data_IF_148877053390
#
_entry.id   IF_148877053390
#
_cell.length_a   1.000
_cell.length_b   1.000
_cell.length_c   1.000
_cell.angle_alpha   90.00
_cell.angle_beta   90.00
_cell.angle_gamma   90.00
#
_symmetry.space_group_name_H-M   'P 1'
#
loop_
_entity.id
_entity.type
_entity.pdbx_description
1 polymer ?
#
# COMPACT_ATOMS: atom_id res chain seq x y z
N UNK A 1 9.05 51.89 25.49
CA UNK A 1 9.09 50.48 25.63
C UNK A 1 8.19 49.26 24.78
N UNK A 2 9.54 48.47 24.77
CA UNK A 2 8.70 47.47 23.56
C UNK A 2 8.27 46.34 24.37
N UNK A 3 7.16 45.75 23.67
CA UNK A 3 6.58 44.59 24.20
C UNK A 3 7.67 42.90 24.01
N UNK A 4 8.15 42.73 25.36
CA UNK A 4 8.45 41.24 24.71
C UNK A 4 7.87 40.03 24.24
N UNK A 5 8.67 39.59 22.97
CA UNK A 5 7.53 38.61 22.58
C UNK A 5 8.38 37.35 23.24
N UNK A 6 7.59 36.23 24.18
CA UNK A 6 7.05 35.45 24.21
C UNK A 6 7.62 33.95 23.44
N UNK A 7 8.64 33.58 22.99
CA UNK A 7 8.72 32.21 22.54
C UNK A 7 8.33 31.40 23.16
N UNK A 8 7.49 29.96 22.61
CA UNK A 8 6.97 28.92 23.16
C UNK A 8 7.97 28.19 23.63
N UNK A 9 7.81 27.19 24.77
CA UNK A 9 9.54 26.80 25.65
C UNK A 9 9.22 25.24 24.62
N UNK A 10 10.48 25.15 24.18
CA UNK A 10 10.66 24.18 23.76
C UNK A 10 10.22 22.61 24.30
N UNK A 11 9.74 22.14 23.91
CA UNK A 11 9.19 20.80 23.99
C UNK A 11 10.12 19.55 24.00
N UNK A 12 10.98 19.55 24.80
CA UNK A 12 12.32 18.33 24.62
C UNK A 12 11.52 17.00 25.32
N UNK A 13 11.60 15.93 24.42
CA UNK A 13 11.22 14.57 24.47
C UNK A 13 11.81 14.26 25.62
N UNK A 14 11.47 13.84 27.22
CA UNK A 14 12.80 13.42 28.14
C UNK A 14 13.45 12.08 27.10
N UNK A 15 14.70 12.28 27.57
CA UNK A 15 15.49 11.30 27.25
C UNK A 15 14.86 9.70 27.76
N UNK A 16 15.02 8.88 27.30
CA UNK A 16 13.92 7.14 27.45
C UNK A 16 15.83 6.85 28.72
N UNK A 17 15.08 6.86 29.79
CA UNK A 17 15.94 6.19 31.21
C UNK A 17 15.63 4.41 30.98
N UNK A 18 17.15 3.60 30.47
CA UNK A 18 16.47 2.06 30.94
C UNK A 18 16.40 1.64 32.29
N UNK A 19 15.87 0.91 32.59
CA UNK A 19 15.77 0.20 33.93
C UNK A 19 17.17 -0.07 34.97
N UNK A 20 17.16 0.18 36.04
CA UNK A 20 18.27 0.25 37.08
C UNK A 20 18.30 -1.39 37.83
N UNK A 21 18.28 -1.90 37.35
CA UNK A 21 18.39 -3.72 37.97
C UNK A 21 17.33 -4.63 37.63
N UNK A 22 17.65 -6.21 37.85
CA UNK A 22 17.20 -7.10 37.38
C UNK A 22 15.79 -7.07 37.99
N UNK A 23 15.59 -6.77 39.67
CA UNK A 23 14.62 -6.08 39.95
C UNK A 23 13.46 -5.76 39.33
N UNK A 24 13.93 -4.61 38.53
CA UNK A 24 12.63 -3.85 37.77
C UNK A 24 12.07 -4.70 36.45
N UNK A 25 13.21 -5.25 36.01
CA UNK A 25 12.63 -6.31 35.11
C UNK A 25 11.64 -7.18 35.02
N UNK A 26 11.69 -7.81 36.31
CA UNK A 26 10.80 -8.86 36.75
C UNK A 26 9.33 -8.33 37.22
N UNK A 27 9.28 -7.29 37.21
CA UNK A 27 7.92 -5.70 37.64
C UNK A 27 7.27 -5.61 36.26
N UNK A 28 7.70 -6.19 35.01
CA UNK A 28 7.41 -5.59 33.79
C UNK A 28 5.79 -6.48 33.41
N UNK A 29 5.67 -7.66 33.86
CA UNK A 29 4.49 -8.91 33.66
C UNK A 29 3.56 -8.74 34.50
N UNK A 30 2.97 -7.71 35.36
CA UNK A 30 1.37 -7.85 36.19
C UNK A 30 0.98 -6.39 35.96
N UNK A 31 -0.18 -6.75 35.07
CA UNK A 31 -1.85 -6.38 35.27
C UNK A 31 -1.87 -4.20 35.05
N UNK A 32 -0.73 -3.45 35.18
CA UNK A 32 -0.49 -1.89 34.98
C UNK A 32 -1.11 -1.30 33.95
N UNK A 33 -1.69 -2.14 33.07
CA UNK A 33 -2.27 -1.54 31.24
C UNK A 33 -3.60 -2.33 31.69
N UNK A 34 -4.56 -1.84 31.93
CA UNK A 34 -6.00 -2.56 31.29
C UNK A 34 -6.13 -2.85 29.96
N UNK A 35 -5.05 -3.07 29.03
CA UNK A 35 -4.97 -3.17 27.94
C UNK A 35 -4.04 -4.35 27.28
N UNK A 36 -3.78 -5.10 26.11
CA UNK A 36 -2.70 -5.80 25.34
C UNK A 36 -2.70 -5.22 24.21
N UNK A 37 -0.82 -5.47 23.56
CA UNK A 37 -0.99 -5.26 22.32
C UNK A 37 -0.34 -6.17 21.41
N UNK A 38 -0.87 -6.97 20.32
CA UNK A 38 -0.73 -7.65 19.53
C UNK A 38 0.01 -7.66 18.47
N UNK A 39 0.91 -7.94 17.86
CA UNK A 39 0.86 -7.93 15.88
C UNK A 39 0.26 -9.29 15.79
N UNK A 40 -0.10 -8.65 14.31
CA UNK A 40 -1.10 -9.38 13.50
C UNK A 40 0.25 -10.44 12.60
N UNK A 41 1.41 -9.84 11.78
CA UNK A 41 2.39 -10.25 10.98
C UNK A 41 2.74 -11.24 11.46
N UNK A 42 3.40 -12.12 10.53
CA UNK A 42 3.96 -13.00 10.51
C UNK A 42 5.56 -13.34 10.44
N UNK A 43 6.38 -11.97 9.81
CA UNK A 43 7.02 -11.47 9.45
C UNK A 43 8.04 -10.80 10.06
N UNK A 44 8.95 -11.74 11.01
CA UNK A 44 9.87 -11.15 12.25
C UNK A 44 9.77 -9.78 11.84
N UNK A 45 10.74 -9.32 10.68
CA UNK A 45 10.75 -8.00 10.21
C UNK A 45 9.76 -6.89 10.43
N UNK A 46 8.79 -7.04 9.92
CA UNK A 46 7.25 -6.58 9.82
C UNK A 46 6.60 -6.21 11.43
N UNK A 47 7.08 -7.02 12.23
CA UNK A 47 7.47 -6.91 13.70
C UNK A 47 7.94 -5.55 14.60
N UNK A 48 8.95 -4.88 13.74
CA UNK A 48 9.60 -3.64 14.88
C UNK A 48 9.12 -2.77 14.99
N UNK A 49 8.21 -2.38 13.70
CA UNK A 49 7.10 -0.91 14.18
C UNK A 49 6.51 -1.58 15.86
N UNK A 50 5.72 -2.58 15.67
CA UNK A 50 5.00 -2.98 16.63
C UNK A 50 5.96 -3.26 18.25
N UNK A 51 7.58 -3.95 17.97
CA UNK A 51 7.82 -3.61 19.47
C UNK A 51 8.24 -2.26 19.51
N UNK A 52 9.14 -1.36 18.80
CA UNK A 52 8.99 0.05 19.08
C UNK A 52 8.13 0.46 19.28
N UNK A 53 6.65 0.35 19.57
CA UNK A 53 5.60 1.04 20.01
C UNK A 53 5.38 0.30 21.72
N UNK A 54 5.20 -0.68 21.78
CA UNK A 54 5.88 -1.36 23.13
C UNK A 54 6.60 -1.28 24.17
N UNK A 55 7.67 -0.59 23.08
CA UNK A 55 8.81 -0.44 24.28
C UNK A 55 8.64 0.89 24.60
N UNK A 56 7.86 2.12 24.00
CA UNK A 56 7.59 2.97 24.07
C UNK A 56 6.53 3.46 25.14
N UNK A 57 5.72 2.42 25.26
CA UNK A 57 4.41 2.51 25.95
C UNK A 57 5.23 1.68 27.20
N UNK A 58 6.05 1.08 27.62
CA UNK A 58 6.63 -0.07 28.95
C UNK A 58 5.42 -1.10 28.82
N UNK A 59 5.19 -2.01 27.84
CA UNK A 59 4.54 -3.08 27.70
C UNK A 59 5.91 -3.80 26.59
N UNK A 60 4.70 -4.98 27.07
CA UNK A 60 5.00 -6.57 25.92
C UNK A 60 4.18 -6.80 25.23
N UNK A 61 4.54 -7.14 24.14
CA UNK A 61 3.56 -7.58 22.98
C UNK A 61 3.30 -9.32 23.60
N UNK A 62 2.13 -9.21 23.04
CA UNK A 62 0.99 -10.36 23.67
C UNK A 62 1.20 -11.83 23.09
N UNK A 63 1.16 -12.83 23.76
CA UNK A 63 1.93 -14.41 23.02
C UNK A 63 0.92 -14.71 22.39
N UNK A 64 1.29 -14.39 20.79
CA UNK A 64 0.62 -15.16 19.89
C UNK A 64 1.08 -15.47 18.78
N UNK A 65 0.65 -16.81 18.03
CA UNK A 65 1.71 -17.50 17.28
C UNK A 65 1.16 -16.95 15.83
N UNK A 66 1.13 -16.72 14.37
CA UNK A 66 0.93 -16.14 13.13
C UNK A 66 1.41 -17.09 12.35
N UNK A 67 1.16 -17.54 11.21
CA UNK A 67 2.38 -18.53 10.63
C UNK A 67 1.09 -19.32 9.11
N UNK A 68 1.70 -19.29 8.08
CA UNK A 68 0.93 -20.28 7.09
C UNK A 68 1.23 -21.45 7.03
N UNK A 69 -0.39 -21.84 7.03
CA UNK A 69 0.44 -23.55 6.46
C UNK A 69 1.00 -24.23 5.52
N UNK A 70 0.70 -25.45 4.93
CA UNK A 70 1.99 -25.43 3.74
C UNK A 70 0.89 -25.13 1.95
N UNK A 71 -0.11 -25.16 2.38
CA UNK A 71 -1.38 -25.07 1.49
C UNK A 71 -1.47 -23.74 0.97
N UNK A 72 -0.75 -22.42 2.11
CA UNK A 72 -0.88 -21.10 1.98
C UNK A 72 -2.16 -20.26 2.64
N UNK A 73 -2.55 -21.28 3.29
CA UNK A 73 -3.91 -21.01 4.80
C UNK A 73 -2.96 -20.31 5.61
N UNK A 74 -3.78 -18.68 6.12
CA UNK A 74 -3.40 -18.36 7.27
C UNK A 74 -3.77 -18.47 8.64
N UNK A 75 -3.27 -18.86 9.55
CA UNK A 75 -3.81 -19.77 10.57
C UNK A 75 -2.80 -18.97 11.66
N UNK A 76 -3.88 -18.32 12.82
CA UNK A 76 -3.10 -17.36 13.99
C UNK A 76 -3.92 -17.81 15.10
N UNK A 77 -3.13 -17.94 16.30
CA UNK A 77 -3.31 -18.83 17.92
C UNK A 77 -2.78 -18.04 19.14
N UNK A 78 -3.67 -17.42 19.32
CA UNK A 78 -3.58 -16.59 20.73
C UNK A 78 -3.58 -17.46 21.82
N UNK A 79 -2.26 -17.38 22.85
CA UNK A 79 -1.47 -18.36 23.64
C UNK A 79 -1.73 -17.39 25.49
N UNK A 80 -2.56 -16.16 25.42
CA UNK A 80 -3.21 -15.84 26.72
C UNK A 80 -4.62 -15.48 26.54
N UNK A 81 -5.08 -15.27 27.71
CA UNK A 81 -6.46 -15.20 27.87
C UNK A 81 -6.57 -13.64 27.82
N UNK A 82 -7.53 -12.62 26.58
CA UNK A 82 -7.79 -12.04 25.92
C UNK A 82 -9.22 -11.25 26.89
N UNK A 83 -10.31 -12.11 27.79
CA UNK A 83 -11.50 -11.87 28.07
C UNK A 83 -11.72 -10.66 28.34
N UNK A 84 -12.42 -9.71 28.19
CA UNK A 84 -12.55 -8.78 28.74
C UNK A 84 -11.79 -7.60 29.26
N UNK A 85 -10.63 -7.32 28.40
CA UNK A 85 -9.24 -6.37 27.99
C UNK A 85 -9.28 -5.74 26.90
N UNK A 86 -9.36 -4.72 26.62
CA UNK A 86 -9.17 -3.78 25.43
C UNK A 86 -7.63 -4.02 24.74
N UNK A 87 -8.23 -4.47 23.77
CA UNK A 87 -7.22 -5.35 22.81
C UNK A 87 -6.51 -4.29 21.36
N UNK A 88 -5.20 -4.23 21.74
CA UNK A 88 -4.69 -3.28 20.21
C UNK A 88 -4.01 -3.91 19.27
N UNK A 89 -4.10 -4.15 17.96
CA UNK A 89 -4.16 -5.27 16.97
C UNK A 89 -2.68 -3.96 16.04
N UNK A 90 -1.31 -4.07 15.77
CA UNK A 90 -0.66 -3.69 15.19
C UNK A 90 -0.33 -4.49 13.85
N UNK A 91 -0.81 -3.58 12.76
CA UNK A 91 -0.47 -4.79 11.49
C UNK A 91 0.36 -3.36 10.45
N UNK A 92 1.45 -4.12 10.57
CA UNK A 92 1.97 -3.23 8.84
C UNK A 92 1.66 -4.33 7.80
N UNK A 93 1.70 -3.68 6.33
CA UNK A 93 1.63 -4.44 5.10
C UNK A 93 2.67 -4.64 4.72
N UNK A 94 3.35 -5.76 4.43
CA UNK A 94 4.47 -6.22 3.40
C UNK A 94 4.09 -6.46 2.04
N UNK A 95 4.58 -6.78 1.33
CA UNK A 95 4.61 -6.73 -0.49
C UNK A 95 3.36 -7.78 -0.63
N UNK A 96 2.96 -9.18 0.26
CA UNK A 96 1.81 -9.41 0.26
C UNK A 96 0.81 -8.88 1.04
N UNK A 97 -0.20 -7.46 0.44
CA UNK A 97 -1.08 -7.43 1.28
C UNK A 97 -2.50 -8.22 1.28
N UNK A 98 -2.34 -9.27 0.42
CA UNK A 98 -3.64 -10.01 0.74
C UNK A 98 -3.68 -11.18 2.16
N UNK A 99 -2.78 -11.78 2.20
CA UNK A 99 -2.03 -12.21 3.20
C UNK A 99 -1.91 -11.28 4.52
N UNK A 100 -1.27 -10.24 4.68
CA UNK A 100 -1.38 -9.38 5.36
C UNK A 100 -2.73 -8.94 6.30
N UNK A 101 -3.64 -8.32 5.32
CA UNK A 101 -5.43 -8.59 5.47
C UNK A 101 -6.26 -9.71 6.18
N UNK A 102 -5.81 -11.16 5.75
CA UNK A 102 -6.12 -12.09 6.08
C UNK A 102 -5.64 -12.37 7.95
N UNK A 103 -4.42 -12.34 8.03
CA UNK A 103 -3.86 -12.52 9.44
C UNK A 103 -4.61 -11.55 10.40
N UNK A 104 -4.71 -10.22 9.71
CA UNK A 104 -5.39 -9.30 10.70
C UNK A 104 -7.06 -9.41 10.67
N UNK A 105 -7.31 -10.24 9.67
CA UNK A 105 -9.10 -10.41 9.76
C UNK A 105 -9.04 -11.73 11.09
N UNK A 106 -8.30 -12.14 10.69
CA UNK A 106 -8.23 -13.88 11.92
C UNK A 106 -7.53 -13.54 13.15
N UNK A 107 -7.16 -12.49 13.28
CA UNK A 107 -6.76 -12.28 14.76
C UNK A 107 -7.70 -11.49 15.20
N UNK A 108 -8.69 -10.93 14.31
CA UNK A 108 -9.89 -9.75 15.01
C UNK A 108 -10.36 -11.21 15.28
N UNK A 109 -10.67 -12.02 14.41
CA UNK A 109 -12.23 -12.86 14.57
C UNK A 109 -12.06 -13.87 16.11
N UNK A 110 -10.12 -14.09 16.36
CA UNK A 110 -9.54 -14.96 16.99
C UNK A 110 -9.98 -14.43 18.66
N UNK A 111 -9.33 -12.96 18.41
CA UNK A 111 -9.69 -11.86 19.96
C UNK A 111 -11.12 -11.99 19.81
N UNK A 112 -11.88 -11.45 18.93
CA UNK A 112 -13.36 -11.65 19.31
C UNK A 112 -14.55 -12.81 20.09
N UNK A 113 -13.83 -13.77 19.19
CA UNK A 113 -14.12 -15.26 19.52
C UNK A 113 -13.28 -15.33 21.18
N UNK A 114 -12.47 -15.22 21.65
CA UNK A 114 -12.34 -15.13 22.86
C UNK A 114 -12.06 -13.45 23.84
N UNK A 115 -14.03 -13.63 23.29
CA UNK A 115 -14.45 -12.10 24.75
C UNK A 115 -13.73 -10.65 24.91
N UNK A 116 -12.62 -10.57 23.76
CA UNK A 116 -12.34 -9.19 24.23
C UNK A 116 -13.28 -8.17 24.30
N UNK A 117 -12.42 -7.23 24.72
CA UNK A 117 -14.20 -6.21 25.25
C UNK A 117 -14.10 -4.73 24.08
N UNK A 118 -12.83 -4.62 23.52
CA UNK A 118 -12.71 -3.87 22.43
C UNK A 118 -11.51 -4.18 21.26
N UNK A 119 -11.39 -3.90 20.36
CA UNK A 119 -10.45 -4.50 19.47
C UNK A 119 -10.32 -3.54 18.40
N UNK A 120 -8.75 -3.14 18.47
CA UNK A 120 -8.26 -1.57 17.85
C UNK A 120 -7.54 -1.90 16.82
N UNK A 121 -7.91 -1.63 15.93
CA UNK A 121 -6.82 -2.29 14.47
C UNK A 121 -5.53 -0.65 14.27
N UNK A 122 -4.60 -1.23 15.08
CA UNK A 122 -3.55 -0.21 14.29
C UNK A 122 -2.72 -0.17 13.03
N UNK A 123 -3.20 0.13 12.17
CA UNK A 123 -2.80 0.21 10.64
C UNK A 123 -2.10 1.19 10.34
N UNK A 124 -0.87 1.34 10.56
CA UNK A 124 -0.18 2.76 9.63
C UNK A 124 -0.83 2.82 8.53
N UNK A 125 -0.44 2.04 7.24
CA UNK A 125 -0.75 2.50 6.49
C UNK A 125 -2.22 1.66 5.93
N UNK A 126 -2.99 1.89 5.85
CA UNK A 126 -4.66 1.47 5.21
C UNK A 126 -4.40 0.82 3.59
N UNK A 127 -4.48 -0.61 3.44
CA UNK A 127 -4.11 -1.51 2.34
C UNK A 127 -5.20 -1.09 1.57
N UNK A 128 -5.67 -1.00 0.13
CA UNK A 128 -6.25 -0.45 -0.77
C UNK A 128 -6.88 0.93 -0.78
N UNK A 129 -6.08 1.69 0.26
CA UNK A 129 -6.64 3.09 0.15
C UNK A 129 -6.56 3.97 -1.07
N UNK A 130 -5.76 3.71 -2.02
CA UNK A 130 -5.84 4.09 -3.54
C UNK A 130 -7.22 3.47 -4.17
N UNK A 131 -7.53 2.50 -4.18
CA UNK A 131 -8.93 2.04 -4.65
C UNK A 131 -10.07 2.40 -3.85
N UNK A 132 -10.15 3.60 -3.42
CA UNK A 132 -11.20 4.16 -2.59
C UNK A 132 -11.97 5.10 -3.86
N UNK A 133 -11.91 5.35 -4.77
CA UNK A 133 -12.54 5.64 -5.83
C UNK A 133 -13.31 4.78 -6.97
N UNK A 134 -14.49 4.37 -7.55
CA UNK A 134 -14.99 3.87 -8.30
C UNK A 134 -14.24 4.20 -9.90
N UNK A 135 -13.79 3.39 -10.48
CA UNK A 135 -13.15 3.76 -11.97
C UNK A 135 -13.96 2.85 -12.58
N UNK A 136 -14.88 3.69 -13.46
CA UNK A 136 -15.02 2.42 -14.68
C UNK A 136 -16.39 1.90 -14.71
N UNK A 137 -16.47 0.55 -14.81
CA UNK A 137 -17.16 -0.59 -14.32
C UNK A 137 -16.34 -1.02 -13.20
N UNK A 138 -15.67 -0.72 -11.97
CA UNK A 138 -15.46 -1.25 -11.06
C UNK A 138 -15.72 -1.13 -9.75
N UNK A 139 -14.93 -1.54 -8.85
CA UNK A 139 -15.75 -1.74 -7.52
C UNK A 139 -14.47 -0.94 -6.77
N UNK A 140 -15.25 -0.61 -5.33
CA UNK A 140 -14.44 0.68 -3.96
C UNK A 140 -14.19 -0.69 -3.22
N UNK A 141 -12.80 -1.49 -3.43
CA UNK A 141 -12.47 -1.88 -2.32
C UNK A 141 -11.69 -1.62 -0.87
N UNK A 142 -11.61 -0.50 -1.26
CA UNK A 142 -11.30 0.35 0.46
C UNK A 142 -12.59 0.18 1.07
N UNK A 143 -13.84 0.03 0.81
CA UNK A 143 -14.99 0.04 1.40
C UNK A 143 -15.20 -1.52 1.73
N UNK A 144 -15.22 -2.47 0.61
CA UNK A 144 -15.53 -3.60 0.97
C UNK A 144 -14.31 -3.82 2.49
N UNK A 145 -12.72 -3.96 2.65
CA UNK A 145 -11.83 -3.84 3.60
C UNK A 145 -12.52 -2.82 4.67
N UNK A 146 -13.08 -2.06 4.86
CA UNK A 146 -13.34 -1.60 5.68
C UNK A 146 -14.92 -2.38 6.58
N UNK A 147 -15.69 -2.83 5.70
CA UNK A 147 -16.78 -3.50 6.06
C UNK A 147 -16.26 -5.03 6.64
N UNK A 148 -15.61 -5.69 5.79
CA UNK A 148 -14.46 -6.71 6.95
C UNK A 148 -14.18 -6.59 7.66
N UNK A 149 -13.43 -5.53 7.91
CA UNK A 149 -12.93 -5.35 9.54
C UNK A 149 -14.22 -5.25 10.37
N UNK A 150 -14.78 -4.57 10.08
CA UNK A 150 -16.26 -4.49 10.92
C UNK A 150 -16.97 -6.27 11.40
N UNK A 151 -16.94 -6.53 10.28
CA UNK A 151 -17.63 -8.00 10.59
C UNK A 151 -16.68 -8.80 11.50
N UNK A 152 -15.21 -9.06 10.98
CA UNK A 152 -14.31 -9.63 11.72
C UNK A 152 -13.96 -9.00 13.47
N UNK A 153 -14.32 -7.89 13.58
CA UNK A 153 -14.32 -7.76 15.01
C UNK A 153 -13.96 -6.38 15.59
N UNK A 154 -13.22 -5.58 14.26
CA UNK A 154 -12.74 -4.08 14.89
C UNK A 154 -13.92 -3.21 15.65
N UNK A 155 -13.36 -2.99 16.33
CA UNK A 155 -14.19 -1.15 17.53
C UNK A 155 -14.25 -0.05 17.49
N UNK A 156 -12.06 -0.17 16.96
CA UNK A 156 -11.83 0.97 16.42
C UNK A 156 -10.87 1.07 15.36
N UNK A 157 -10.42 1.75 14.71
CA UNK A 157 -9.27 1.56 13.93
C UNK A 157 -8.20 3.24 14.33
N UNK A 158 -6.93 2.72 14.35
CA UNK A 158 -5.99 4.06 14.74
C UNK A 158 -5.34 3.74 13.09
N UNK A 159 -4.93 4.70 12.38
CA UNK A 159 -4.14 4.77 10.96
C UNK A 159 -3.54 6.10 10.97
N UNK A 160 -3.16 6.07 10.12
CA UNK A 160 -1.88 7.82 9.28
C UNK A 160 -2.35 7.95 8.01
N UNK A 161 -2.38 9.32 7.79
CA UNK A 161 -2.53 10.07 6.54
C UNK A 161 -3.24 8.81 5.54
N UNK A 162 -4.44 9.07 5.88
CA UNK A 162 -5.56 8.19 4.39
C UNK A 162 -5.53 8.67 3.25
N UNK A 163 -5.08 7.89 2.44
CA UNK A 163 -5.36 8.75 1.07
C UNK A 163 -5.76 9.05 0.90
N UNK A 164 -7.48 9.38 0.81
CA UNK A 164 -8.29 10.15 0.80
C UNK A 164 -9.09 10.48 2.27
N UNK A 165 -9.49 11.64 2.63
CA UNK A 165 -9.59 11.66 4.13
C UNK A 165 -11.32 11.39 4.01
N UNK A 166 -11.95 11.06 3.20
CA UNK A 166 -13.00 10.69 2.95
C UNK A 166 -13.42 8.72 3.57
N UNK A 167 -12.11 8.33 2.97
CA UNK A 167 -12.04 7.19 3.27
C UNK A 167 -12.60 6.79 4.76
N UNK A 168 -12.50 7.78 5.96
CA UNK A 168 -13.16 7.52 7.46
C UNK A 168 -14.60 7.03 7.47
N UNK A 169 -15.59 8.17 6.30
CA UNK A 169 -17.16 7.58 6.05
C UNK A 169 -17.12 6.14 5.78
N UNK A 170 -16.32 5.16 5.36
CA UNK A 170 -16.06 4.04 4.69
C UNK A 170 -16.48 3.39 5.96
N UNK A 171 -15.78 3.05 7.31
CA UNK A 171 -15.78 2.49 8.16
C UNK A 171 -17.21 2.66 9.06
N UNK A 172 -17.95 1.71 9.88
CA UNK A 172 -19.18 1.42 10.88
C UNK A 172 -18.97 1.91 12.05
N UNK A 173 -17.69 2.36 12.18
CA UNK A 173 -17.31 2.73 13.81
C UNK A 173 -15.95 3.53 13.54
N UNK A 174 -15.44 4.07 14.91
CA UNK A 174 -14.56 5.20 14.96
C UNK A 174 -13.41 4.85 14.40
N UNK A 175 -12.63 5.99 13.47
CA UNK A 175 -11.50 6.10 13.39
C UNK A 175 -10.84 7.34 13.33
N UNK A 176 -9.22 7.05 13.92
CA UNK A 176 -8.35 7.90 14.27
C UNK A 176 -7.48 8.45 13.33
N UNK A 177 -7.76 8.97 12.53
CA UNK A 177 -6.47 9.45 11.20
C UNK A 177 -5.93 10.22 11.55
N UNK A 178 -4.17 9.75 12.04
CA UNK A 178 -3.25 10.32 12.72
C UNK A 178 -2.51 11.23 11.46
N UNK A 179 -1.83 12.23 11.82
CA UNK A 179 -1.04 12.84 10.03
C UNK A 179 0.41 13.02 10.91
N UNK A 180 1.59 12.46 9.94
CA UNK A 180 2.86 12.36 9.72
C UNK A 180 3.29 13.79 9.62
N UNK A 181 2.16 14.84 9.15
CA UNK A 181 3.02 16.12 8.72
C UNK A 181 3.74 17.00 9.42
N UNK A 182 3.52 17.06 11.06
CA UNK A 182 4.00 17.83 11.63
C UNK A 182 5.38 17.20 11.79
N UNK A 183 5.77 15.74 12.13
CA UNK A 183 7.26 15.31 11.45
C UNK A 183 8.09 15.81 10.63
N UNK A 184 7.33 15.44 9.39
CA UNK A 184 7.78 15.83 8.27
C UNK A 184 8.24 17.51 7.85
N UNK A 185 7.47 18.22 8.31
CA UNK A 185 7.54 19.63 8.42
C UNK A 185 9.24 19.91 9.43
N UNK A 186 8.93 19.06 10.52
CA UNK A 186 9.88 19.24 11.40
C UNK A 186 11.43 19.08 10.92
N UNK A 187 11.48 17.44 9.85
CA UNK A 187 12.65 17.43 8.98
C UNK A 187 12.82 18.60 7.84
N UNK A 188 12.12 19.14 7.48
CA UNK A 188 12.00 19.89 6.27
C UNK A 188 12.77 21.29 7.13
N UNK A 189 12.94 21.41 8.61
CA UNK A 189 13.13 22.60 9.18
C UNK A 189 14.71 22.44 9.86
N UNK A 190 14.98 21.40 10.13
CA UNK A 190 16.12 20.76 10.62
C UNK A 190 17.27 20.29 9.50
N UNK A 191 16.72 19.29 8.63
CA UNK A 191 17.64 18.68 7.93
C UNK A 191 17.98 19.63 6.12
N UNK A 192 16.61 19.74 5.57
CA UNK A 192 17.02 21.07 4.58
C UNK A 192 18.04 22.36 4.47
N UNK A 193 18.68 22.46 4.33
CA UNK A 193 19.50 23.63 4.10
C UNK A 193 18.76 24.81 3.05
N UNK A 194 18.74 25.90 3.78
CA UNK A 194 17.94 26.74 2.93
C UNK A 194 16.49 26.65 2.72
N UNK A 195 15.55 25.53 2.99
CA UNK A 195 14.17 25.52 3.13
C UNK A 195 13.60 26.53 2.81
N UNK A 196 13.98 27.82 3.50
CA UNK A 196 13.07 28.93 3.23
C UNK A 196 13.07 29.70 1.72
N UNK A 197 13.56 29.05 0.99
CA UNK A 197 14.05 29.01 -0.96
C UNK A 197 13.80 27.96 -1.36
N UNK A 198 12.74 27.20 -0.23
CA UNK A 198 11.79 25.92 -1.02
C UNK A 198 11.04 26.22 -1.27
N UNK A 199 9.87 25.16 -2.78
CA UNK A 199 8.60 25.67 -3.19
C UNK A 199 8.59 23.82 -2.76
N UNK A 200 7.11 24.26 -2.24
CA UNK A 200 6.29 23.14 -2.33
C UNK A 200 5.53 22.44 -3.33
N UNK A 201 6.03 21.31 -3.90
CA UNK A 201 5.34 20.70 -5.13
C UNK A 201 4.30 19.38 -5.34
N UNK A 202 3.34 19.73 -5.66
CA UNK A 202 2.38 18.53 -5.91
C UNK A 202 2.42 18.06 -7.28
N UNK A 203 2.88 16.51 -7.34
CA UNK A 203 3.22 15.54 -8.20
C UNK A 203 1.53 15.41 -9.52
N UNK A 204 0.62 15.66 -8.90
CA UNK A 204 -0.90 15.29 -9.56
C UNK A 204 -1.58 17.40 -8.94
N UNK A 205 -2.88 16.93 -9.37
CA UNK A 205 -3.91 18.02 -8.54
C UNK A 205 -4.51 17.34 -7.89
N UNK A 206 -5.03 15.96 -7.80
CA UNK A 206 -5.41 15.01 -6.51
C UNK A 206 -4.75 15.45 -5.45
N UNK A 207 -3.32 15.64 -5.61
CA UNK A 207 -2.14 15.87 -4.36
C UNK A 207 -2.00 17.51 -3.90
N UNK A 208 -2.74 18.40 -5.06
CA UNK A 208 -2.50 19.62 -4.28
C UNK A 208 -3.00 20.30 -3.29
N UNK A 209 -3.89 19.57 -2.51
CA UNK A 209 -4.94 19.71 -1.08
C UNK A 209 -4.01 19.13 -0.13
N UNK A 210 -2.71 18.25 -0.58
CA UNK A 210 -1.60 18.00 0.24
C UNK A 210 -0.53 18.83 0.46
N UNK A 211 0.20 19.18 -0.69
CA UNK A 211 1.06 20.08 -1.05
C UNK A 211 0.62 21.24 -0.30
N UNK A 212 -0.56 21.98 -0.34
CA UNK A 212 -0.60 23.51 0.18
C UNK A 212 -0.76 23.62 1.68
N UNK A 213 -1.38 22.26 2.13
CA UNK A 213 -1.19 22.39 3.40
C UNK A 213 0.33 22.39 4.32
N UNK A 214 1.30 21.91 3.41
CA UNK A 214 2.54 22.49 4.38
C UNK A 214 2.97 23.44 3.54
N UNK A 215 2.86 24.08 2.45
CA UNK A 215 3.25 25.48 2.27
C UNK A 215 2.58 26.52 3.02
N UNK A 216 1.18 26.67 3.28
CA UNK A 216 0.69 26.87 4.35
C UNK A 216 1.52 27.42 5.60
N UNK A 217 2.19 26.39 6.31
CA UNK A 217 2.42 25.69 7.21
C UNK A 217 3.67 26.41 7.21
N UNK A 218 4.83 26.22 6.08
CA UNK A 218 5.80 26.22 6.10
C UNK A 218 6.16 28.01 5.88
N UNK A 219 5.17 28.10 5.46
CA UNK A 219 5.14 29.98 4.61
C UNK A 219 5.99 29.72 3.29
N UNK A 220 5.47 28.71 1.90
CA UNK A 220 6.53 28.72 0.90
C UNK A 220 5.90 28.83 0.14
N UNK A 221 6.19 29.17 -1.18
CA UNK A 221 5.89 28.73 -2.38
C UNK A 221 5.32 27.54 -2.38
N UNK A 222 4.00 27.41 -2.99
CA UNK A 222 3.21 26.20 -4.42
C UNK A 222 3.35 26.15 -5.62
N UNK A 223 4.22 24.58 -6.06
CA UNK A 223 3.40 24.95 -7.56
C UNK A 223 2.96 23.71 -7.50
N UNK A 224 2.51 23.15 -8.94
CA UNK A 224 1.64 21.76 -9.39
C UNK A 224 2.00 21.13 -10.31
N UNK A 225 2.05 20.01 -10.63
CA UNK A 225 2.72 19.40 -11.71
C UNK A 225 1.38 18.48 -12.28
N UNK A 226 0.78 19.02 -13.62
CA UNK A 226 -0.70 18.56 -14.09
C UNK A 226 -0.14 18.08 -15.73
N UNK A 227 -0.70 16.88 -16.32
CA UNK A 227 -0.80 15.88 -17.22
C UNK A 227 0.17 14.85 -17.03
N UNK A 228 0.26 13.76 -17.58
CA UNK A 228 0.95 12.45 -17.53
C UNK A 228 2.11 12.30 -18.20
N UNK A 229 2.92 11.87 -18.00
CA UNK A 229 3.78 10.55 -18.37
C UNK A 229 3.18 9.71 -19.35
N UNK A 230 3.89 9.38 -20.64
CA UNK A 230 3.33 9.01 -21.95
C UNK A 230 3.40 7.42 -21.63
N UNK A 231 3.37 6.18 -19.83
CA UNK A 231 3.60 5.46 -19.60
C UNK A 231 2.95 4.50 -18.11
N UNK A 232 2.43 6.03 -18.09
CA UNK A 232 1.50 5.28 -16.24
C UNK A 232 0.06 5.76 -17.06
N UNK A 233 -1.14 4.11 -16.97
CA UNK A 233 -2.45 3.74 -16.87
C UNK A 233 -3.10 3.64 -18.27
N UNK A 234 -2.77 3.07 -19.11
CA UNK A 234 -3.79 2.93 -20.43
C UNK A 234 -4.72 2.78 -19.94
N UNK A 235 -5.43 4.36 -19.48
CA UNK A 235 -6.94 4.63 -19.83
C UNK A 235 -7.58 4.35 -21.58
N UNK A 236 -7.68 3.00 -21.56
CA UNK A 236 -8.73 2.45 -22.73
C UNK A 236 -9.83 3.05 -22.48
N UNK A 237 -10.67 3.82 -22.97
CA UNK A 237 -11.93 4.18 -22.98
C UNK A 237 -12.96 2.89 -23.14
N UNK A 238 -13.50 2.55 -22.32
CA UNK A 238 -14.18 1.20 -22.38
C UNK A 238 -15.16 0.83 -23.04
N UNK A 239 -16.27 2.15 -24.01
CA UNK A 239 -16.93 1.97 -24.69
C UNK A 239 -18.34 2.99 -24.09
N UNK A 240 -18.48 2.27 -23.07
CA UNK A 240 -19.95 2.54 -22.28
C UNK A 240 -20.41 3.80 -21.75
N UNK A 241 -19.84 5.18 -22.10
CA UNK A 241 -20.45 5.98 -22.25
C UNK A 241 -21.25 6.76 -22.82
N UNK A 242 -21.98 5.53 -23.72
CA UNK A 242 -22.98 5.66 -24.96
C UNK A 242 -23.74 4.24 -24.39
N UNK A 243 -24.66 4.08 -25.31
CA UNK A 243 -25.56 2.68 -25.64
C UNK A 243 -25.04 2.05 -26.23
N UNK A 244 -25.36 1.45 -26.33
CA UNK A 244 -24.56 -0.26 -27.59
C UNK A 244 -25.15 0.37 -28.87
N UNK A 245 -24.30 0.28 -29.91
CA UNK A 245 -24.74 0.29 -31.19
C UNK A 245 -25.47 -1.22 -31.67
N UNK A 246 -26.52 -1.26 -31.77
CA UNK A 246 -27.62 -1.86 -33.09
C UNK A 246 -27.33 -2.05 -34.08
N UNK A 247 -25.99 -2.80 -34.82
CA UNK A 247 -25.47 -2.94 -36.03
C UNK A 247 -27.06 -2.79 -37.04
N UNK A 248 -27.99 -3.03 -36.57
CA UNK A 248 -29.63 -2.78 -37.78
C UNK A 248 -30.69 -1.93 -37.19
N UNK A 249 -30.18 -0.89 -37.67
CA UNK A 249 -31.19 0.23 -37.80
C UNK A 249 -30.87 1.21 -39.06
N UNK A 250 -32.31 0.89 -40.15
CA UNK A 250 -31.81 1.86 -40.93
C UNK A 250 -31.73 3.55 -41.09
N UNK A 251 -30.90 4.18 -41.98
CA UNK A 251 -30.20 5.11 -41.86
C UNK A 251 -31.55 6.39 -42.29
N UNK A 252 -31.95 7.00 -40.88
CA UNK A 252 -32.46 8.26 -40.94
C UNK A 252 -31.61 9.36 -41.23
N UNK A 253 -31.65 9.86 -42.62
CA UNK A 253 -31.18 10.79 -43.02
C UNK A 253 -31.21 12.44 -41.67
N UNK A 254 -30.20 12.49 -41.07
CA UNK A 254 -30.73 13.55 -40.55
C UNK A 254 -29.86 14.11 -39.31
N UNK A 255 -29.24 12.79 -38.71
CA UNK A 255 -28.80 12.99 -37.35
C UNK A 255 -27.34 12.28 -37.36
N UNK A 256 -26.25 13.25 -38.03
CA UNK A 256 -24.83 12.30 -37.67
C UNK A 256 -24.22 12.91 -36.38
N UNK A 257 -24.19 12.07 -35.35
CA UNK A 257 -23.69 12.38 -34.22
C UNK A 257 -22.22 12.66 -34.28
N UNK A 258 -21.64 13.65 -33.53
CA UNK A 258 -19.93 13.97 -34.10
C UNK A 258 -19.55 12.70 -33.14
N UNK A 259 -18.04 12.11 -34.25
CA UNK A 259 -17.38 11.42 -33.79
C UNK A 259 -16.53 12.34 -32.81
N UNK A 260 -16.64 12.05 -31.82
CA UNK A 260 -15.96 12.37 -30.43
C UNK A 260 -14.55 11.92 -30.22
N UNK A 261 -13.67 12.79 -30.57
CA UNK A 261 -12.16 12.46 -30.55
C UNK A 261 -11.59 11.91 -29.72
N UNK A 262 -10.86 10.81 -29.30
CA UNK A 262 -9.99 10.31 -27.70
C UNK A 262 -9.80 11.28 -27.49
N UNK A 263 -9.77 11.69 -25.96
CA UNK A 263 -9.30 13.25 -25.39
C UNK A 263 -7.82 12.74 -25.27
N UNK A 264 -6.89 13.09 -25.90
CA UNK A 264 -5.80 13.13 -25.97
C UNK A 264 -5.01 13.44 -24.82
N UNK A 265 -4.46 12.89 -23.41
CA UNK A 265 -3.99 13.05 -22.16
C UNK A 265 -3.06 14.58 -22.37
N UNK A 266 -3.29 15.67 -21.92
CA UNK A 266 -2.11 16.84 -22.05
C UNK A 266 -0.67 16.27 -21.18
N UNK A 267 0.74 16.95 -22.28
CA UNK A 267 1.62 16.85 -21.77
C UNK A 267 1.87 17.06 -20.23
N UNK A 268 3.11 16.13 -19.54
CA UNK A 268 3.26 16.95 -18.05
C UNK A 268 4.07 18.37 -18.21
N UNK A 269 3.49 19.31 -17.15
CA UNK A 269 3.91 20.59 -17.18
C UNK A 269 3.45 20.90 -15.41
N UNK A 270 4.39 22.15 -15.45
CA UNK A 270 4.51 22.63 -14.16
C UNK A 270 3.58 23.74 -13.96
N UNK A 271 3.04 24.29 -12.84
CA UNK A 271 2.30 25.38 -12.58
C UNK A 271 2.75 25.73 -11.55
N UNK A 272 3.31 27.12 -11.57
CA UNK A 272 3.80 27.88 -10.42
C UNK A 272 5.20 27.46 -10.64
N UNK A 273 6.34 28.91 -9.63
CA UNK A 273 7.80 29.17 -10.03
C UNK A 273 8.46 28.33 -9.25
N UNK A 274 9.15 27.62 -10.08
CA UNK A 274 10.39 26.56 -9.01
C UNK A 274 11.99 27.14 -9.57
N UNK A 275 12.01 28.18 -10.35
CA UNK A 275 13.49 28.56 -10.83
C UNK A 275 14.37 28.74 -9.68
N UNK A 276 15.80 28.48 -9.95
CA UNK A 276 16.68 28.69 -8.59
C UNK A 276 15.94 28.38 -7.16
N UNK A 277 15.32 27.54 -7.34
CA UNK A 277 14.46 27.18 -6.12
C UNK A 277 14.77 25.83 -5.50
N UNK A 278 14.72 25.14 -4.36
CA UNK A 278 14.61 23.68 -3.69
C UNK A 278 13.06 23.23 -4.12
N UNK A 279 12.95 22.22 -5.05
CA UNK A 279 11.51 21.50 -4.96
C UNK A 279 11.54 20.09 -3.83
N UNK A 280 10.52 20.67 -2.93
CA UNK A 280 10.02 19.80 -1.65
C UNK A 280 8.82 19.06 -2.48
N UNK A 281 9.09 17.92 -3.46
CA UNK A 281 7.65 16.92 -4.13
C UNK A 281 6.85 16.50 -2.64
N UNK A 282 5.44 16.39 -2.30
CA UNK A 282 4.55 16.30 -1.45
C UNK A 282 3.65 15.55 -1.49
N UNK A 283 3.62 13.81 -1.45
CA UNK A 283 2.62 12.94 -1.51
C UNK A 283 2.29 12.28 -0.25
N UNK A 284 2.03 11.30 -0.33
CA UNK A 284 1.19 10.72 0.87
C UNK A 284 1.81 9.09 0.62
N UNK A 285 1.62 8.61 -0.36
CA UNK A 285 2.17 7.33 -0.99
C UNK A 285 3.52 7.25 -2.03
N UNK A 286 4.53 6.80 -1.62
CA UNK A 286 5.44 5.99 -2.71
C UNK A 286 5.64 5.07 -3.02
N UNK A 287 5.15 4.06 -4.31
CA UNK A 287 4.62 3.00 -4.55
C UNK A 287 5.34 2.48 -5.85
N UNK A 288 4.99 3.13 -7.21
CA UNK A 288 5.68 3.16 -8.11
C UNK A 288 6.54 4.62 -8.27
N UNK A 289 8.07 4.62 -8.32
CA UNK A 289 8.97 5.55 -8.44
C UNK A 289 9.28 6.60 -9.61
N UNK A 290 8.35 5.76 -10.89
CA UNK A 290 9.16 6.18 -12.18
C UNK A 290 8.35 8.09 -12.80
N UNK A 291 6.96 8.07 -11.90
CA UNK A 291 6.13 9.05 -12.07
C UNK A 291 6.73 10.03 -11.13
N UNK A 292 7.17 9.71 -10.14
CA UNK A 292 8.06 10.92 -9.27
C UNK A 292 9.48 11.24 -9.95
N UNK A 293 10.15 9.92 -10.71
CA UNK A 293 11.35 10.65 -11.47
C UNK A 293 10.88 11.64 -12.44
N UNK A 294 9.99 11.04 -12.82
CA UNK A 294 9.57 12.59 -14.39
C UNK A 294 9.10 13.27 -13.39
N UNK A 295 8.58 13.55 -12.64
CA UNK A 295 8.21 15.06 -11.90
C UNK A 295 9.67 15.31 -11.36
N UNK A 296 10.50 15.40 -11.19
CA UNK A 296 11.79 15.55 -10.74
C UNK A 296 12.72 16.23 -11.93
N UNK A 297 12.97 15.19 -13.14
CA UNK A 297 13.50 15.73 -14.15
C UNK A 297 12.95 17.05 -14.51
N UNK A 298 11.17 17.23 -15.07
CA UNK A 298 10.94 18.72 -15.78
C UNK A 298 10.97 19.57 -14.11
N UNK A 299 10.96 19.14 -13.45
CA UNK A 299 11.56 20.41 -12.63
C UNK A 299 12.69 21.01 -11.96
N UNK A 300 13.92 19.83 -12.73
CA UNK A 300 14.91 20.08 -12.92
C UNK A 300 15.15 21.26 -13.93
N UNK A 301 14.47 20.72 -15.13
CA UNK A 301 14.41 21.41 -16.37
C UNK A 301 13.92 22.84 -16.38
N UNK A 302 13.04 22.82 -15.03
CA UNK A 302 12.18 24.44 -15.25
C UNK A 302 13.65 25.24 -13.89
N UNK A 303 14.80 24.79 -13.43
CA UNK A 303 15.83 25.48 -12.79
C UNK A 303 15.71 25.10 -11.84
N UNK A 304 14.66 24.09 -10.85
CA UNK A 304 14.86 23.66 -9.75
C UNK A 304 16.40 23.01 -9.33
N UNK A 305 17.50 23.67 -8.52
CA UNK A 305 18.81 23.03 -8.04
C UNK A 305 18.84 21.92 -7.27
N UNK A 306 18.02 21.62 -6.59
CA UNK A 306 17.89 20.52 -5.85
C UNK A 306 16.76 19.83 -5.50
N UNK A 307 16.03 18.85 -5.40
CA UNK A 307 15.06 18.51 -5.43
C UNK A 307 14.56 17.04 -4.40
N UNK A 308 13.62 17.18 -3.88
CA UNK A 308 13.37 16.09 -2.41
C UNK A 308 12.21 15.69 -2.68
N UNK A 309 11.87 14.51 -2.18
CA UNK A 309 10.26 13.75 -2.34
C UNK A 309 10.13 13.46 -0.61
N UNK A 310 8.88 13.50 -0.09
CA UNK A 310 8.50 13.60 1.00
C UNK A 310 7.22 12.86 1.13
N UNK A 311 6.89 11.38 1.96
CA UNK A 311 5.84 11.01 1.80
C UNK A 311 5.68 10.27 3.24
N UNK A 312 4.04 9.89 3.36
CA UNK A 312 4.08 9.26 4.78
C UNK A 312 4.51 8.00 4.64
N UNK A 313 3.98 6.91 3.28
CA UNK A 313 4.25 5.84 3.43
C UNK A 313 5.03 5.45 2.35
N UNK A 314 5.85 4.66 2.11
CA UNK A 314 7.06 4.53 1.32
C UNK A 314 6.88 3.10 0.91
N UNK A 315 5.99 2.22 0.11
CA UNK A 315 5.99 0.90 -0.53
C UNK A 315 7.02 0.37 -1.11
N UNK A 316 7.19 1.40 -2.50
CA UNK A 316 8.78 0.96 -3.23
C UNK A 316 8.23 -0.59 -3.63
N UNK A 317 7.52 -1.15 -4.16
CA UNK A 317 6.72 -2.08 -4.35
C UNK A 317 7.08 -2.91 -5.86
N UNK A 318 8.14 -2.44 -6.75
CA UNK A 318 8.50 -2.55 -8.12
C UNK A 318 10.42 -2.93 -7.53
N UNK A 319 11.17 -3.55 -9.33
CA UNK A 319 12.05 -4.24 -8.75
C UNK A 319 12.79 -2.44 -9.25
N UNK A 320 13.21 -2.46 -8.44
CA UNK A 320 14.44 -0.62 -7.98
C UNK A 320 15.14 -1.45 -8.47
N UNK A 321 15.98 -1.79 -9.67
CA UNK A 321 17.23 -2.01 -10.60
C UNK A 321 18.22 -1.04 -9.38
N UNK A 322 19.80 -1.97 -9.61
CA UNK A 322 20.99 -1.27 -8.42
C UNK A 322 20.93 0.23 -9.50
N UNK A 323 21.04 0.80 -10.33
CA UNK A 323 21.11 2.20 -11.02
C UNK A 323 20.49 2.88 -9.99
N UNK A 324 19.66 3.05 -9.33
CA UNK A 324 19.33 4.37 -8.43
C UNK A 324 19.90 4.16 -6.94
N UNK A 325 20.11 3.10 -6.29
CA UNK A 325 20.50 2.60 -5.20
C UNK A 325 21.73 3.98 -4.43
N UNK A 326 22.23 4.33 -5.81
CA UNK A 326 23.40 5.45 -5.42
C UNK A 326 22.96 7.16 -4.88
N UNK A 327 22.22 7.29 -5.04
CA UNK A 327 21.33 8.80 -5.24
C UNK A 327 20.44 9.03 -3.97
N UNK A 328 20.36 8.14 -3.25
CA UNK A 328 19.34 8.23 -2.05
C UNK A 328 19.84 7.93 -0.43
N UNK A 329 20.80 8.03 -0.28
CA UNK A 329 21.91 7.81 0.33
C UNK A 329 23.75 8.18 0.09
N UNK A 330 23.67 9.29 0.41
CA UNK A 330 25.53 9.91 0.64
C UNK A 330 25.30 10.77 1.91
N UNK A 331 25.57 10.41 3.00
CA UNK A 331 25.97 11.18 4.18
C UNK A 331 27.12 12.31 3.69
N UNK A 332 27.44 12.83 4.19
CA UNK A 332 28.61 14.19 4.40
C UNK A 332 29.28 13.49 5.24
N UNK A 333 31.11 13.47 4.72
CA UNK A 333 31.90 12.99 5.57
C UNK A 333 32.98 14.18 5.66
N UNK A 334 33.52 14.40 6.73
CA UNK A 334 33.82 15.61 7.11
C UNK A 334 35.30 16.06 6.76
N UNK A 335 36.04 17.06 6.30
CA UNK A 335 37.20 17.30 5.65
C UNK A 335 38.08 17.03 7.01
N UNK A 336 38.78 16.23 6.90
CA UNK A 336 40.23 16.46 7.32
C UNK A 336 41.41 16.17 6.25
N UNK A 337 42.48 16.88 6.71
CA UNK A 337 44.06 16.90 5.64
C UNK A 337 45.23 15.61 5.99
N UNK A 338 45.31 14.90 5.30
CA UNK A 338 46.42 14.17 5.18
C UNK A 338 47.08 13.89 3.88
N UNK A 339 48.50 14.36 3.86
CA UNK A 339 49.89 14.54 3.31
C UNK A 339 50.70 13.13 3.32
N UNK A 340 50.76 12.76 1.83
CA UNK A 340 51.96 11.58 2.00
C UNK A 340 52.07 10.72 0.54
N UNK A 341 53.07 10.92 -0.42
CA UNK A 341 53.27 10.88 -1.44
C UNK A 341 53.93 9.65 -2.17
N UNK A 342 53.48 9.44 -3.47
CA UNK A 342 53.51 8.18 -4.08
C UNK A 342 53.05 7.14 -3.75
N UNK A 343 52.61 5.82 -4.89
CA UNK A 343 53.71 6.15 -6.26
C UNK A 343 53.07 5.18 -7.11
N UNK A 344 53.72 4.81 -8.10
CA UNK A 344 52.95 4.60 -9.48
C UNK A 344 52.77 2.52 -9.14
N UNK A 345 51.58 2.06 -9.79
CA UNK A 345 51.32 0.56 -10.53
C UNK A 345 49.70 0.42 -11.46
N UNK A 346 49.98 0.97 -12.66
CA UNK A 346 50.31 -0.13 -13.82
C UNK A 346 49.22 -1.30 -13.75
N UNK A 347 49.09 -1.53 -14.95
CA UNK A 347 47.50 -2.51 -14.97
C UNK A 347 48.59 -3.70 -15.61
N UNK A 348 48.27 -5.17 -15.04
CA UNK A 348 48.99 -6.13 -16.11
C UNK A 348 47.56 -6.85 -16.92
N UNK A 349 48.01 -6.88 -18.15
CA UNK A 349 47.15 -7.65 -18.85
C UNK A 349 47.83 -8.91 -19.47
N UNK A 350 47.43 -10.31 -19.26
CA UNK A 350 47.72 -11.61 -20.22
C UNK A 350 46.15 -12.12 -20.03
N UNK A 351 46.16 -12.65 -21.41
CA UNK A 351 46.77 -13.47 -22.44
C UNK A 351 46.88 -15.30 -21.82
N UNK A 352 47.02 -16.02 -22.70
CA UNK A 352 46.52 -16.48 -24.05
C UNK A 352 45.51 -17.97 -24.24
N UNK A 353 45.88 -17.85 -25.51
CA UNK A 353 45.25 -19.57 -26.23
C UNK A 353 43.73 -19.99 -26.36
N UNK A 354 43.67 -19.87 -27.43
CA UNK A 354 42.14 -20.42 -28.27
C UNK A 354 42.83 -21.13 -29.89
N UNK A 355 42.01 -22.09 -30.11
CA UNK A 355 41.74 -22.45 -31.58
C UNK A 355 40.66 -22.86 -31.96
N UNK A 356 40.28 -22.94 -33.39
CA UNK A 356 39.30 -23.39 -34.35
C UNK A 356 40.18 -23.91 -35.10
N UNK A 357 39.63 -24.83 -36.79
CA UNK A 357 37.89 -24.34 -36.45
C UNK A 357 36.97 -25.55 -36.92
N UNK A 358 35.69 -25.64 -37.52
CA UNK A 358 35.38 -26.66 -38.21
C UNK A 358 35.41 -27.11 -39.83
N UNK A 359 34.79 -28.25 -40.42
CA UNK A 359 33.70 -28.13 -40.69
C UNK A 359 32.78 -28.86 -41.39
N UNK A 360 31.35 -28.58 -41.60
CA UNK A 360 31.00 -29.39 -42.81
C UNK A 360 29.54 -30.02 -42.02
N UNK A 361 28.21 -29.99 -43.26
CA UNK A 361 27.18 -30.94 -43.75
C UNK A 361 25.44 -30.93 -43.43
N UNK A 362 24.71 -30.07 -43.71
CA UNK A 362 23.37 -30.51 -43.85
C UNK A 362 22.40 -31.68 -43.06
N UNK A 363 21.11 -30.99 -43.56
CA UNK A 363 20.22 -31.57 -43.44
C UNK A 363 19.51 -32.52 -44.48
N UNK A 364 18.26 -33.33 -44.89
CA UNK A 364 17.00 -32.83 -44.21
C UNK A 364 15.76 -34.21 -43.72
N UNK A 365 15.24 -33.98 -43.22
CA UNK A 365 13.58 -35.05 -43.05
C UNK A 365 13.48 -36.19 -42.76
N UNK A 366 11.90 -36.26 -42.62
CA UNK A 366 11.23 -37.12 -42.04
C UNK A 366 10.51 -38.18 -42.97
N UNK A 367 9.58 -38.92 -42.28
CA UNK A 367 9.57 -40.32 -41.75
C UNK A 367 9.57 -41.61 -42.71
N UNK A 368 9.53 -42.64 -41.89
CA UNK A 368 8.75 -44.19 -41.65
C UNK A 368 9.02 -45.29 -40.93
N UNK A 369 7.44 -45.66 -40.37
CA UNK A 369 7.39 -47.18 -39.99
C UNK A 369 8.33 -48.31 -39.46
N UNK A 370 8.15 -49.09 -38.13
CA UNK A 370 6.68 -49.73 -37.87
C UNK A 370 7.09 -50.88 -36.82
N UNK A 371 6.26 -51.45 -36.23
CA UNK A 371 4.84 -51.98 -36.75
C UNK A 371 4.16 -52.98 -35.20
N UNK A 372 3.61 -53.30 -34.85
CA UNK A 372 3.03 -54.41 -33.84
C UNK A 372 2.99 -54.15 -32.60
N UNK A 373 1.41 -54.65 -31.89
CA UNK A 373 0.41 -54.83 -31.77
C UNK A 373 -0.99 -53.93 -30.88
N UNK A 374 -2.16 -54.02 -31.55
CA UNK A 374 -3.12 -54.68 -31.85
C UNK A 374 -3.62 -55.44 -30.57
N UNK A 375 -4.92 -55.35 -29.89
CA UNK A 375 -5.92 -54.57 -30.60
C UNK A 375 -7.85 -54.54 -29.59
N UNK A 376 -8.57 -53.36 -29.90
CA UNK A 376 -9.91 -53.26 -29.80
C UNK A 376 -10.75 -54.64 -30.06
N UNK A 377 -12.17 -54.22 -29.93
CA UNK A 377 -13.13 -53.15 -29.47
C UNK A 377 -14.31 -53.85 -28.41
N UNK A 378 -15.40 -52.45 -28.49
CA UNK A 378 -16.20 -51.72 -27.76
C UNK A 378 -17.43 -52.29 -28.49
N UNK A 379 -18.52 -52.84 -28.11
CA UNK A 379 -19.94 -52.38 -28.31
C UNK A 379 -21.17 -53.29 -28.09
N UNK A 380 -22.45 -52.50 -27.24
CA UNK A 380 -23.47 -52.42 -27.53
C UNK A 380 -24.16 -54.51 -27.34
N UNK A 381 -25.15 -53.83 -26.18
CA UNK A 381 -26.71 -54.21 -26.44
C UNK A 381 -27.47 -54.07 -24.45
N UNK A 382 -28.81 -54.08 -24.67
CA UNK A 382 -29.58 -52.97 -24.59
C UNK A 382 -31.16 -53.65 -24.07
N UNK A 383 -31.69 -52.79 -22.99
CA UNK A 383 -32.96 -53.42 -22.46
C UNK A 383 -32.77 -54.98 -21.82
N UNK A 384 -33.43 -55.10 -20.61
CA UNK A 384 -35.28 -54.39 -19.57
C UNK A 384 -35.17 -53.49 -18.98
N UNK A 385 -36.66 -54.14 -18.29
CA UNK A 385 -37.60 -52.94 -18.65
C UNK A 385 -38.89 -52.77 -17.44
N UNK A 386 -38.25 -52.51 -15.93
CA UNK A 386 -39.67 -52.34 -15.85
C UNK A 386 -39.24 -51.60 -14.07
N UNK A 387 -40.21 -50.35 -13.02
CA UNK A 387 -41.34 -49.81 -13.92
C UNK A 387 -41.35 -48.03 -13.20
N UNK A 388 -41.61 -47.19 -13.32
CA UNK A 388 -43.67 -47.03 -13.41
C UNK A 388 -43.86 -46.50 -11.76
N UNK A 389 -44.51 -45.94 -11.56
CA UNK A 389 -44.74 -44.53 -11.88
C UNK A 389 -44.62 -43.55 -10.97
N UNK A 390 -45.50 -42.64 -10.62
CA UNK A 390 -45.41 -41.16 -9.89
C UNK A 390 -46.93 -40.93 -9.39
N UNK A 391 -46.82 -39.87 -8.22
CA UNK A 391 -48.01 -39.35 -8.06
C UNK A 391 -47.66 -38.11 -6.81
N UNK A 392 -48.28 -36.42 -7.68
CA UNK A 392 -48.40 -35.23 -6.24
C UNK A 392 -48.28 -34.75 -5.48
N UNK A 393 -48.54 -33.88 -4.67
CA UNK A 393 -48.26 -32.88 -3.38
C UNK A 393 -49.97 -32.91 -3.19
N UNK A 394 -49.83 -32.29 -1.80
CA UNK A 394 -51.24 -31.16 -1.33
C UNK A 394 -50.40 -30.81 0.18
N UNK A 395 -50.64 -29.80 0.68
CA UNK A 395 -51.46 -28.62 0.96
C UNK A 395 -52.64 -28.63 1.60
N UNK A 396 -51.88 -27.92 2.90
CA UNK A 396 -53.36 -27.13 3.47
C UNK A 396 -52.32 -26.77 5.16
N UNK A 397 -52.58 -24.98 5.39
CA UNK A 397 -53.34 -24.16 5.59
C UNK A 397 -54.13 -24.28 6.56
N UNK A 398 -54.14 -23.59 7.42
CA UNK A 398 -55.02 -23.16 8.83
C UNK A 398 -54.90 -22.39 9.38
N UNK A 399 -55.15 -21.12 9.38
CA UNK A 399 -55.31 -19.68 9.83
C UNK A 399 -56.34 -19.34 11.14
N UNK A 400 -56.38 -17.82 11.92
CA UNK A 400 -57.99 -17.42 12.12
C UNK A 400 -56.68 -16.10 13.11
N UNK A 401 -57.36 -15.14 13.32
CA UNK A 401 -57.29 -13.82 13.97
C UNK A 401 -57.42 -13.69 15.70
N UNK A 402 -57.18 -13.16 16.58
CA UNK A 402 -57.60 -11.74 17.00
C UNK A 402 -57.01 -11.12 17.93
N UNK A 403 -56.87 -10.02 18.14
CA UNK A 403 -57.37 -8.47 18.16
C UNK A 403 -57.14 -7.56 18.63
N UNK A 404 -57.93 -6.51 18.80
CA UNK A 404 -57.63 -5.28 19.25
C UNK A 404 -58.58 -4.71 20.23
N UNK A 405 -58.52 -3.97 21.28
CA UNK A 405 -57.34 -2.58 21.48
C UNK A 405 -57.54 -2.48 22.88
N UNK A 406 -57.16 -1.48 23.53
CA UNK A 406 -57.45 0.07 23.62
C UNK A 406 -56.13 0.92 22.69
#
# INVERSE_FOLDING_TARGET
MPRKLLLPHRAVCPPFRAPRGPHEALAMNAARSGYRVFSANSTAACTELAKRITERLGAELGKSVVYQETNGETRVEIKESVRGQDIFIIQTIPRDVNTAVMELLIMAYALKTSCARNIIGVIPYFPYSKQSKMRKRGSIVCKLLASMLAKAGLTHIITMDLHQKEIQGFFSFPVDNLRASPFLIQYIQEEIPDYRNAVIVAKSPDAAKRAQSYAERLRLGLAVIHGEAQCTEQDMDDGRHSPPMVKNATVHPGLELPLMMAKEKPPITVVGDVGGRIAIIVDDIIDDVESFVAAAEILKERGAYKIFVMATHGLLSADCAPSHRGVLHRRGGSNQHGSSRGTEAAVPQDKDCGHQPDPLRSHPANPQRGVHGLSLPQHHRRLTRAGAAPVLASTREGNVHEQATP
#
